data_IF_880451854425
#
_entry.id   IF_880451854425
#
_cell.length_a   1.000
_cell.length_b   1.000
_cell.length_c   1.000
_cell.angle_alpha   90.00
_cell.angle_beta   90.00
_cell.angle_gamma   90.00
#
_symmetry.space_group_name_H-M   'P 1'
#
loop_
_entity.id
_entity.type
_entity.pdbx_description
1 polymer ?
#
# COMPACT_ATOMS: atom_id res chain seq x y z
N UNK A 1 -35.14 3.58 3.25
CA UNK A 1 -35.19 2.79 1.66
C UNK A 1 -33.68 3.29 0.91
N UNK A 2 -33.25 4.57 0.84
CA UNK A 2 -32.18 4.86 -0.02
C UNK A 2 -30.49 4.10 0.64
N UNK A 3 -30.43 4.38 1.97
CA UNK A 3 -29.67 4.17 2.39
C UNK A 3 -29.36 2.24 2.64
N UNK A 4 -30.13 1.85 3.01
CA UNK A 4 -30.03 -0.17 2.74
C UNK A 4 -29.56 -0.04 1.69
N UNK A 5 -30.50 0.35 0.55
CA UNK A 5 -29.85 -0.29 -0.82
C UNK A 5 -28.12 0.09 -1.24
N UNK A 6 -27.84 1.84 -0.95
CA UNK A 6 -26.55 1.90 -0.96
C UNK A 6 -25.56 0.58 0.04
N UNK A 7 -25.92 0.32 0.82
CA UNK A 7 -25.27 -0.54 1.90
C UNK A 7 -24.85 -1.71 1.17
N UNK A 8 -26.17 -2.35 0.47
CA UNK A 8 -25.92 -3.75 -0.60
C UNK A 8 -24.81 -3.54 -1.25
N UNK A 9 -25.65 -2.42 -2.48
CA UNK A 9 -24.17 -1.94 -3.21
C UNK A 9 -22.95 -2.33 -3.05
N UNK A 10 -22.62 -1.49 -1.49
CA UNK A 10 -20.97 -1.39 -1.12
C UNK A 10 -20.65 -3.11 -0.74
N UNK A 11 -21.57 -3.41 -0.42
CA UNK A 11 -21.56 -4.99 -0.13
C UNK A 11 -21.27 -5.79 -1.14
N UNK A 12 -21.86 -5.76 -1.96
CA UNK A 12 -21.67 -6.74 -3.86
C UNK A 12 -20.68 -6.04 -4.07
N UNK A 13 -20.15 -4.95 -4.51
CA UNK A 13 -18.81 -3.95 -4.69
C UNK A 13 -17.54 -4.69 -4.06
N UNK A 14 -17.43 -4.65 -2.48
CA UNK A 14 -16.95 -5.86 -1.87
C UNK A 14 -16.47 -7.28 -2.22
N UNK A 15 -17.71 -7.71 -2.39
CA UNK A 15 -17.23 -9.44 -2.64
C UNK A 15 -16.82 -9.35 -4.33
N UNK A 16 -17.73 -8.85 -5.34
CA UNK A 16 -16.67 -8.39 -6.54
C UNK A 16 -15.29 -8.14 -6.71
N UNK A 17 -14.89 -7.21 -5.74
CA UNK A 17 -13.38 -7.37 -5.83
C UNK A 17 -12.65 -8.41 -4.72
N UNK A 18 -12.95 -8.98 -4.06
CA UNK A 18 -12.66 -10.17 -3.14
C UNK A 18 -12.51 -11.20 -4.41
N UNK A 19 -13.17 -11.24 -5.66
CA UNK A 19 -13.15 -12.34 -6.73
C UNK A 19 -11.98 -11.27 -7.86
N UNK A 20 -12.20 -10.59 -8.13
CA UNK A 20 -10.96 -9.75 -8.83
C UNK A 20 -9.78 -9.58 -8.12
N UNK A 21 -9.17 -9.94 -6.51
CA UNK A 21 -8.42 -9.19 -5.92
C UNK A 21 -8.02 -8.27 -5.93
N UNK A 22 -8.90 -7.44 -5.85
CA UNK A 22 -8.45 -5.97 -5.41
C UNK A 22 -9.03 -5.66 -3.97
N UNK A 23 -7.78 -6.05 -3.16
CA UNK A 23 -8.51 -6.12 -1.36
C UNK A 23 -8.49 -4.20 -1.39
N UNK A 24 -8.18 -3.46 -1.77
CA UNK A 24 -7.87 -2.17 -1.39
C UNK A 24 -9.18 -1.46 -2.03
N UNK A 25 -9.70 -1.34 -3.00
CA UNK A 25 -10.64 -1.00 -3.91
C UNK A 25 -12.31 -2.11 -3.03
N UNK A 26 -11.84 -2.75 -2.68
CA UNK A 26 -13.52 -3.44 -1.50
C UNK A 26 -13.38 -2.61 -0.64
N UNK A 27 -11.79 -2.39 -0.04
CA UNK A 27 -12.09 -1.79 1.62
C UNK A 27 -12.80 -0.19 1.68
N UNK A 28 -11.83 0.51 0.53
CA UNK A 28 -11.92 2.13 0.43
C UNK A 28 -13.11 2.56 -0.40
N UNK A 29 -13.73 1.99 -1.42
CA UNK A 29 -14.67 2.54 -2.06
C UNK A 29 -15.71 3.02 -1.99
N UNK A 30 -16.30 2.91 -0.39
CA UNK A 30 -17.78 3.59 0.21
C UNK A 30 -16.72 5.30 0.75
N UNK A 31 -15.42 5.14 1.17
CA UNK A 31 -15.11 6.30 1.96
C UNK A 31 -14.42 7.12 0.90
N UNK A 32 -13.42 6.58 0.08
CA UNK A 32 -13.51 7.61 -1.35
C UNK A 32 -14.91 7.83 -1.89
N UNK A 33 -15.74 6.88 -2.62
CA UNK A 33 -17.31 7.68 -2.98
C UNK A 33 -17.61 9.45 -2.21
N UNK A 34 -18.02 9.01 -0.78
CA UNK A 34 -18.02 9.90 0.29
C UNK A 34 -17.10 11.51 -0.07
N UNK A 35 -15.62 11.09 0.08
CA UNK A 35 -14.57 11.97 -0.61
C UNK A 35 -14.88 12.58 -1.70
N UNK A 36 -15.01 11.74 -3.11
CA UNK A 36 -15.74 12.43 -4.49
C UNK A 36 -16.43 13.36 -4.17
N UNK A 37 -17.66 12.73 -3.42
CA UNK A 37 -19.02 13.79 -3.35
C UNK A 37 -18.51 15.29 -2.73
N UNK A 38 -17.80 15.25 -2.14
CA UNK A 38 -17.30 15.97 -0.88
C UNK A 38 -16.28 17.38 -2.03
N UNK A 39 -15.47 16.33 -2.86
CA UNK A 39 -14.34 17.49 -3.47
C UNK A 39 -15.31 17.51 -4.83
N UNK A 40 -16.12 17.19 -5.19
CA UNK A 40 -16.99 16.94 -6.26
C UNK A 40 -15.56 16.96 -7.73
N UNK A 41 -15.25 15.78 -7.35
CA UNK A 41 -14.28 14.82 -8.11
C UNK A 41 -15.66 14.48 -9.20
N UNK A 42 -15.12 14.37 -10.48
CA UNK A 42 -15.77 13.93 -11.32
C UNK A 42 -15.51 12.24 -11.50
N UNK A 43 -16.66 11.37 -11.72
CA UNK A 43 -17.04 10.21 -11.71
C UNK A 43 -15.78 9.15 -12.86
N UNK A 44 -14.68 9.48 -13.18
CA UNK A 44 -13.41 9.30 -13.76
C UNK A 44 -12.75 9.78 -12.79
N UNK A 45 -12.62 10.61 -12.06
CA UNK A 45 -11.36 11.06 -10.88
C UNK A 45 -11.50 10.27 -9.83
N UNK A 46 -13.09 9.42 -9.63
CA UNK A 46 -13.06 8.89 -8.77
C UNK A 46 -12.84 7.77 -8.74
N UNK A 47 -12.69 6.99 -10.06
CA UNK A 47 -12.46 5.96 -10.57
C UNK A 47 -10.87 5.57 -10.61
N UNK A 48 -10.19 6.62 -11.29
CA UNK A 48 -8.85 6.62 -11.34
C UNK A 48 -8.44 6.66 -9.70
N UNK A 49 -8.80 7.67 -8.98
CA UNK A 49 -8.06 7.32 -7.46
C UNK A 49 -8.37 6.17 -6.52
N UNK A 50 -9.73 5.19 -7.04
CA UNK A 50 -9.53 3.93 -6.91
C UNK A 50 -8.77 3.04 -7.48
N UNK A 51 -8.48 3.23 -8.47
CA UNK A 51 -7.07 2.26 -9.40
C UNK A 51 -5.93 2.68 -8.75
N UNK A 52 -5.75 3.76 -8.53
CA UNK A 52 -4.24 4.35 -8.15
C UNK A 52 -3.99 3.80 -6.40
N UNK A 53 -4.75 3.87 -5.73
CA UNK A 53 -5.20 2.83 -4.29
C UNK A 53 -4.58 1.89 -4.33
N UNK A 54 -5.47 0.77 -5.51
CA UNK A 54 -4.96 -0.24 -5.68
C UNK A 54 -3.54 -0.50 -5.84
N UNK A 55 -3.10 0.24 -6.82
CA UNK A 55 -1.75 -0.29 -7.29
C UNK A 55 -0.61 0.21 -6.18
N UNK A 56 -0.74 1.42 -5.69
CA UNK A 56 0.41 1.78 -4.47
C UNK A 56 0.74 1.06 -3.55
N UNK A 57 -0.93 0.74 -3.32
CA UNK A 57 -1.17 -1.08 -1.97
C UNK A 57 -0.69 -2.49 -2.34
N UNK A 58 -0.41 -2.64 -3.78
CA UNK A 58 -0.02 -3.65 -4.49
C UNK A 58 1.78 -3.49 -4.90
N UNK A 59 2.28 -2.42 -5.03
CA UNK A 59 3.43 -2.08 -5.05
C UNK A 59 3.88 -2.20 -3.73
N UNK A 60 3.36 -1.70 -2.59
CA UNK A 60 3.99 -1.71 -1.31
C UNK A 60 4.01 -2.66 -0.88
N UNK A 61 3.07 -3.78 -1.01
CA UNK A 61 2.67 -4.90 -0.17
C UNK A 61 4.33 -5.80 -1.18
N UNK A 62 4.39 -5.64 -2.55
CA UNK A 62 5.16 -6.01 -3.15
C UNK A 62 7.29 -5.92 -2.46
N UNK A 63 7.26 -4.95 -2.56
CA UNK A 63 8.57 -4.15 -1.73
C UNK A 63 8.71 -4.43 -0.11
N UNK A 64 7.65 -4.65 0.86
CA UNK A 64 7.77 -5.05 1.78
C UNK A 64 7.44 -6.81 1.43
N UNK A 65 7.28 -7.51 0.97
CA UNK A 65 7.75 -8.82 0.39
C UNK A 65 9.02 -9.25 0.20
N UNK A 66 9.02 -8.51 -0.96
CA UNK A 66 10.55 -8.11 -1.54
C UNK A 66 11.91 -8.09 0.03
N UNK A 67 11.71 -7.05 0.50
CA UNK A 67 12.57 -6.94 1.77
C UNK A 67 12.42 -7.86 2.85
N UNK A 68 11.43 -8.26 3.09
CA UNK A 68 11.39 -10.21 4.29
C UNK A 68 11.85 -11.07 3.38
N UNK A 69 11.71 -11.14 1.70
CA UNK A 69 12.49 -12.23 1.65
C UNK A 69 13.84 -12.29 1.61
N UNK A 70 14.13 -10.99 0.89
CA UNK A 70 15.65 -11.01 0.91
C UNK A 70 16.56 -11.28 1.75
N UNK A 71 15.98 -11.29 3.61
CA UNK A 71 16.49 -11.95 4.42
C UNK A 71 17.94 -10.57 4.71
N UNK A 72 17.52 -9.23 4.04
CA UNK A 72 18.99 -8.53 4.79
C UNK A 72 19.47 -8.43 5.93
N UNK A 73 20.52 -8.72 5.81
CA UNK A 73 21.12 -8.82 7.45
C UNK A 73 20.93 -7.45 7.69
N UNK A 74 20.09 -6.93 9.00
CA UNK A 74 20.06 -5.49 9.27
C UNK A 74 21.62 -4.61 9.04
N UNK A 75 21.02 -4.04 8.12
CA UNK A 75 22.01 -2.86 7.38
C UNK A 75 22.55 -2.95 9.20
N UNK A 76 23.63 -3.30 9.70
CA UNK A 76 24.53 -2.86 9.87
C UNK A 76 24.81 -1.09 9.72
N UNK A 77 24.19 -0.04 10.85
CA UNK A 77 24.76 1.21 10.32
C UNK A 77 26.44 1.04 10.38
N UNK A 78 27.07 1.91 10.15
CA UNK A 78 28.32 2.23 10.09
C UNK A 78 29.04 2.29 11.61
N UNK A 79 27.71 2.26 12.35
CA UNK A 79 28.48 2.81 14.18
C UNK A 79 28.25 1.05 14.63
N UNK A 80 27.41 0.01 13.38
CA UNK A 80 27.80 -1.06 14.39
C UNK A 80 28.83 -2.49 13.67
N UNK A 81 29.26 -1.69 12.69
CA UNK A 81 30.50 -2.15 12.02
C UNK A 81 31.73 -2.64 13.03
N UNK A 82 32.19 -3.48 13.52
CA UNK A 82 33.45 -3.73 14.46
C UNK A 82 34.41 -4.29 13.76
N UNK A 83 35.09 -2.71 13.72
CA UNK A 83 36.40 -2.48 12.77
C UNK A 83 37.21 -2.99 13.32
N UNK A 84 37.56 -3.92 14.74
CA UNK A 84 38.15 -4.03 15.17
C UNK A 84 38.97 -5.87 14.53
N UNK A 85 37.72 -6.16 13.90
CA UNK A 85 37.38 -7.87 13.07
C UNK A 85 37.86 -7.60 12.28
N UNK A 86 38.06 -6.36 11.20
CA UNK A 86 39.18 -6.43 9.89
C UNK A 86 40.06 -5.22 9.94
N UNK A 87 41.24 -5.70 9.90
CA UNK A 87 42.55 -5.01 9.54
C UNK A 87 42.82 -4.24 8.34
N UNK A 88 41.92 -4.38 7.50
CA UNK A 88 42.53 -4.25 5.95
C UNK A 88 41.02 -2.46 5.90
N UNK A 89 40.10 -1.77 7.15
CA UNK A 89 39.32 -0.89 6.72
C UNK A 89 39.23 -0.17 8.39
N UNK A 90 39.88 1.00 8.24
CA UNK A 90 39.89 2.12 9.22
C UNK A 90 38.61 2.89 9.16
N UNK A 91 38.52 3.67 9.90
CA UNK A 91 37.21 4.76 10.47
C UNK A 91 37.67 5.76 10.24
N UNK A 92 39.27 5.89 9.89
CA UNK A 92 39.79 7.00 10.33
C UNK A 92 40.18 7.34 7.97
N UNK A 93 39.64 6.45 7.35
CA UNK A 93 39.53 6.87 5.75
C UNK A 93 38.35 7.04 4.87
N UNK A 94 37.30 7.34 5.97
CA UNK A 94 36.06 7.97 5.44
C UNK A 94 36.22 9.62 5.99
#
# INVERSE_FOLDING_TARGET
MNAESGALEAATVRQQCKLLRMPTIGAQCTQLAEQAVRERRTHLGYLEALLQAELEEREQRLIDRRLREARLPRMKTLEEFDFARNPKVSAQQI
#
